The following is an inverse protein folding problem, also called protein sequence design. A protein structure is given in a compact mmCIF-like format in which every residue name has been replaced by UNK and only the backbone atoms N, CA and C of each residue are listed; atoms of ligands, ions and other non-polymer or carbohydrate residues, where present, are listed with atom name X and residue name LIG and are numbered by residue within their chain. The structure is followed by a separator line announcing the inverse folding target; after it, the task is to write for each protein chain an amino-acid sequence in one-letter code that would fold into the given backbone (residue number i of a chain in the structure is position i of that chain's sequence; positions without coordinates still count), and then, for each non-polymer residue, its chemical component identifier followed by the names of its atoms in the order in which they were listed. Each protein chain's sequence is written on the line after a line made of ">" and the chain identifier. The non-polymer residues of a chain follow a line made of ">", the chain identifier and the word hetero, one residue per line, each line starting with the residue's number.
data_IF_042374865801
#
_entry.id   IF_042374865801
#
_cell.length_a   1.000
_cell.length_b   1.000
_cell.length_c   1.000
_cell.angle_alpha   90.00
_cell.angle_beta   90.00
_cell.angle_gamma   90.00
#
_symmetry.space_group_name_H-M   'P 1'
#
loop_
_entity.id
_entity.type
_entity.pdbx_description
1 polymer ?
#
# COMPACT_ATOMS: atom_id res chain seq x y z
N UNK A 1 -11.97 -25.40 -9.54
CA UNK A 1 -12.64 -24.31 -10.22
C UNK A 1 -11.56 -23.43 -8.79
N UNK A 2 -10.27 -23.29 -9.33
CA UNK A 2 -9.54 -22.78 -8.45
C UNK A 2 -9.64 -21.40 -7.95
N UNK A 3 -10.42 -21.40 -6.90
CA UNK A 3 -10.69 -19.97 -5.85
C UNK A 3 -9.43 -20.16 -5.60
N UNK A 4 -8.04 -19.52 -6.02
CA UNK A 4 -6.97 -18.96 -5.68
C UNK A 4 -7.69 -17.93 -5.16
N UNK A 5 -8.22 -17.04 -4.29
CA UNK A 5 -8.54 -15.97 -3.68
C UNK A 5 -7.64 -15.05 -3.92
N UNK A 6 -7.41 -13.41 -5.02
CA UNK A 6 -6.35 -13.46 -5.90
C UNK A 6 -5.78 -12.40 -3.98
N UNK A 7 -5.02 -12.80 -3.30
CA UNK A 7 -4.14 -12.05 -2.13
C UNK A 7 -3.72 -10.57 -2.53
N UNK A 8 -4.24 -9.91 -3.49
CA UNK A 8 -5.03 -8.93 -3.66
C UNK A 8 -5.28 -7.84 -4.10
N UNK A 9 -6.29 -7.87 -4.94
CA UNK A 9 -6.57 -7.14 -5.54
C UNK A 9 -7.11 -5.48 -4.72
N UNK A 10 -7.38 -5.06 -3.57
CA UNK A 10 -7.24 -4.56 -2.92
C UNK A 10 -5.62 -3.60 -2.68
N UNK A 11 -4.50 -4.30 -2.11
CA UNK A 11 -3.40 -4.73 -1.67
C UNK A 11 -2.97 -3.75 -3.22
N UNK A 12 -3.77 -4.17 -4.28
CA UNK A 12 -2.95 -3.81 -5.77
C UNK A 12 -3.71 -2.47 -6.12
N UNK A 13 -5.17 -2.04 -6.05
CA UNK A 13 -5.69 -0.72 -6.37
C UNK A 13 -4.65 0.15 -5.01
N UNK A 14 -4.74 0.21 -3.83
CA UNK A 14 -4.26 0.91 -2.34
C UNK A 14 -2.75 0.84 -3.01
N UNK A 15 -1.91 0.35 -3.71
CA UNK A 15 -0.43 0.85 -4.26
C UNK A 15 -0.64 1.38 -5.04
N UNK A 16 -1.19 1.16 -6.05
CA UNK A 16 -1.26 1.96 -7.13
C UNK A 16 -1.62 3.48 -6.30
N UNK A 17 -2.69 3.53 -5.51
CA UNK A 17 -3.28 4.92 -5.53
C UNK A 17 -2.16 5.55 -4.64
N UNK A 18 -1.43 4.72 -3.49
CA UNK A 18 -0.62 5.38 -2.50
C UNK A 18 0.45 5.76 -3.77
N UNK A 19 0.72 5.06 -5.07
CA UNK A 19 2.10 5.46 -5.77
C UNK A 19 1.27 7.32 -6.71
N UNK A 20 0.34 7.15 -6.70
CA UNK A 20 0.10 8.33 -7.18
C UNK A 20 -0.30 9.83 -6.39
N UNK A 21 -0.35 9.25 -5.24
CA UNK A 21 -0.59 10.14 -3.98
C UNK A 21 0.96 10.99 -4.05
N UNK A 22 1.98 9.75 -3.48
CA UNK A 22 2.93 10.16 -3.33
C UNK A 22 3.76 11.21 -4.78
N UNK A 23 3.44 10.69 -5.49
CA UNK A 23 3.85 11.74 -6.71
C UNK A 23 3.38 12.95 -6.65
N UNK A 24 1.93 13.26 -6.80
CA UNK A 24 1.39 13.82 -6.34
C UNK A 24 2.14 14.64 -5.05
N UNK A 25 2.34 14.31 -4.34
CA UNK A 25 2.37 14.55 -2.94
C UNK A 25 3.54 14.20 -2.00
N UNK A 26 4.95 14.29 -2.78
CA UNK A 26 6.18 13.87 -2.31
C UNK A 26 6.36 14.11 -1.19
N UNK A 27 5.77 15.08 -0.45
CA UNK A 27 5.98 15.78 0.84
C UNK A 27 5.55 15.03 2.05
N UNK A 28 4.10 14.01 1.63
CA UNK A 28 3.86 13.41 2.93
C UNK A 28 4.45 12.30 3.03
N UNK A 29 4.56 11.67 4.64
CA UNK A 29 5.14 10.17 5.23
C UNK A 29 4.24 9.11 4.24
N UNK A 30 5.50 8.48 3.47
CA UNK A 30 4.73 7.09 3.22
C UNK A 30 3.84 6.61 4.49
N UNK A 31 4.37 6.19 5.80
CA UNK A 31 3.05 5.74 7.07
C UNK A 31 2.24 6.50 7.07
N UNK A 32 1.92 7.90 6.50
CA UNK A 32 0.48 8.63 6.76
C UNK A 32 -0.63 7.76 5.63
N UNK A 33 0.47 7.79 4.39
CA UNK A 33 -0.55 7.84 3.55
C UNK A 33 -1.17 5.94 3.57
N UNK A 34 -0.18 5.23 4.00
CA UNK A 34 -0.27 3.63 3.82
C UNK A 34 -1.42 3.60 5.12
N UNK A 35 -1.45 4.28 6.51
CA UNK A 35 -2.96 4.54 6.90
C UNK A 35 -4.02 5.40 6.24
N UNK A 36 -4.26 6.00 5.80
CA UNK A 36 -4.85 6.55 5.23
C UNK A 36 -5.73 5.52 3.75
N UNK A 37 -4.75 4.77 3.37
CA UNK A 37 -5.22 4.12 2.33
C UNK A 37 -5.77 2.81 2.81
N UNK A 38 -4.61 2.20 3.72
CA UNK A 38 -5.71 1.20 4.69
C UNK A 38 -7.02 1.41 5.05
N UNK A 39 -7.58 2.49 5.81
CA UNK A 39 -8.84 2.46 6.44
C UNK A 39 -9.73 2.71 4.72
N UNK A 40 -9.05 3.92 4.32
CA UNK A 40 -10.36 4.13 3.02
C UNK A 40 -10.26 2.83 1.80
N UNK A 41 -9.31 1.68 1.55
CA UNK A 41 -9.81 0.15 1.13
C UNK A 41 -10.10 -0.46 2.21
N UNK A 42 -9.90 -0.59 3.14
CA UNK A 42 -10.89 -1.20 4.31
C UNK A 42 -9.68 -2.85 4.60
N UNK A 43 -8.35 -2.30 4.09
CA UNK A 43 -7.32 -3.20 4.12
C UNK A 43 -7.36 -4.07 5.28
N UNK A 44 -7.41 -5.30 5.60
CA UNK A 44 -7.27 -6.71 6.77
C UNK A 44 -6.18 -5.85 6.97
N UNK A 45 -5.61 -6.22 8.23
CA UNK A 45 -4.18 -6.36 9.22
C UNK A 45 -2.76 -7.04 8.09
N UNK A 46 -3.49 -8.24 7.65
CA UNK A 46 -2.62 -8.76 6.44
C UNK A 46 -2.02 -8.40 5.04
N UNK A 47 -3.28 -7.46 4.63
CA UNK A 47 -3.08 -6.64 3.28
C UNK A 47 -2.56 -5.33 3.83
N UNK A 48 -2.60 -4.95 4.76
CA UNK A 48 -1.70 -3.75 5.10
C UNK A 48 -0.60 -3.66 5.75
N UNK A 49 -0.33 -4.95 6.03
CA UNK A 49 1.12 -5.59 6.28
C UNK A 49 2.08 -5.53 5.02
N UNK A 50 1.39 -6.36 4.32
CA UNK A 50 1.95 -6.72 2.22
C UNK A 50 1.91 -5.77 1.75
N UNK A 51 1.06 -4.34 1.86
CA UNK A 51 1.46 -3.23 1.19
C UNK A 51 2.52 -2.22 1.95
N UNK A 52 2.60 -2.08 3.05
CA UNK A 52 3.91 -1.98 4.08
C UNK A 52 5.27 -2.24 3.40
N UNK A 53 5.25 -3.77 3.39
CA UNK A 53 6.67 -4.29 3.02
C UNK A 53 7.00 -4.03 1.33
N UNK A 54 5.63 -4.01 0.50
CA UNK A 54 5.77 -3.51 -0.75
C UNK A 54 6.17 -2.17 -1.07
N UNK A 55 6.24 -1.07 -0.46
CA UNK A 55 6.18 0.48 0.21
C UNK A 55 7.94 0.20 0.66
N UNK A 56 7.85 -0.13 2.08
CA UNK A 56 9.89 0.16 2.57
C UNK A 56 10.48 -0.67 1.71
N UNK A 57 10.00 -1.92 0.87
CA UNK A 57 11.00 -2.62 -0.13
C UNK A 57 11.75 -1.63 -1.00
N UNK A 58 10.61 -0.48 -1.86
CA UNK A 58 10.88 0.83 -2.20
C UNK A 58 11.69 1.82 -2.33
N UNK A 59 11.15 2.16 -0.99
CA UNK A 59 11.21 3.44 -0.30
C UNK A 59 12.74 3.37 0.78
N UNK A 60 13.74 2.47 0.46
CA UNK A 60 15.03 2.28 1.27
C UNK A 60 15.56 3.69 1.06
N UNK A 61 15.78 4.10 1.61
CA UNK A 61 16.53 5.41 1.96
C UNK A 61 17.99 4.19 2.54
N UNK A 62 18.86 4.01 2.14
CA UNK A 62 19.61 4.06 2.61
C UNK A 62 19.75 5.02 3.81
N UNK A 63 19.99 4.41 5.05
CA UNK A 63 21.26 4.89 6.24
C UNK A 63 21.93 3.35 6.98
#
# INVERSE_FOLDING_TARGET
>A
MNTIMPQSELVRKAAAYLTEELNRNSGKSLATLLDETGMRFNLTPLDAMSLERLFQKNGGKAD
#
